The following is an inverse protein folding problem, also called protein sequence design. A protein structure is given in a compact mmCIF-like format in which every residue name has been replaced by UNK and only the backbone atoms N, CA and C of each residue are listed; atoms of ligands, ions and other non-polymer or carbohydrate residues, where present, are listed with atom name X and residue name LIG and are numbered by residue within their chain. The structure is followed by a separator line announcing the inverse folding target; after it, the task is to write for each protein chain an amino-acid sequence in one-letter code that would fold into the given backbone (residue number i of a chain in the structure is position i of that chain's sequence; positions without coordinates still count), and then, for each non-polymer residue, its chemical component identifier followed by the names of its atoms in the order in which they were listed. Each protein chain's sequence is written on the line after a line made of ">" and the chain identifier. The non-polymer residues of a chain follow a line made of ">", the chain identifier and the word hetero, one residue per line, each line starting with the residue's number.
data_IF_584229136359
#
_entry.id   IF_584229136359
#
_cell.length_a   1.000
_cell.length_b   1.000
_cell.length_c   1.000
_cell.angle_alpha   90.00
_cell.angle_beta   90.00
_cell.angle_gamma   90.00
#
_symmetry.space_group_name_H-M   'P 1'
#
loop_
_entity.id
_entity.type
_entity.pdbx_description
1 polymer ?
#
# COMPACT_ATOMS: atom_id res chain seq x y z
N UNK A 1 -18.16 -10.18 -7.04
CA UNK A 1 -17.07 -9.71 -5.80
C UNK A 1 -15.75 -9.57 -6.28
N UNK A 2 -14.64 -9.05 -5.99
CA UNK A 2 -13.87 -8.30 -7.32
C UNK A 2 -12.47 -9.89 -6.79
N UNK A 3 -12.52 -9.64 -8.52
CA UNK A 3 -11.24 -10.50 -8.66
C UNK A 3 -9.83 -9.80 -7.82
N UNK A 4 -9.16 -10.06 -6.64
CA UNK A 4 -8.23 -9.71 -5.89
C UNK A 4 -7.02 -10.99 -5.86
N UNK A 5 -5.69 -10.33 -5.59
CA UNK A 5 -4.89 -11.61 -5.86
C UNK A 5 -5.47 -12.77 -4.84
N UNK A 6 -5.01 -14.05 -4.86
CA UNK A 6 -5.92 -15.05 -4.31
C UNK A 6 -4.84 -15.35 -3.04
N UNK A 7 -3.34 -14.63 -2.86
CA UNK A 7 -2.42 -14.80 -1.94
C UNK A 7 -2.85 -13.57 -0.94
N UNK A 8 -3.51 -12.93 -1.68
CA UNK A 8 -3.88 -11.63 -0.45
C UNK A 8 -4.81 -11.47 0.51
N UNK A 9 -4.71 -11.55 1.75
CA UNK A 9 -5.11 -11.78 3.40
C UNK A 9 -6.91 -11.63 2.95
N UNK A 10 -7.62 -12.45 3.77
CA UNK A 10 -8.61 -11.65 3.47
C UNK A 10 -9.28 -10.79 4.05
N UNK A 11 -9.95 -9.27 3.82
CA UNK A 11 -9.82 -8.04 4.71
C UNK A 11 -10.62 -8.61 5.59
N UNK A 12 -10.31 -7.34 6.86
CA UNK A 12 -10.89 -7.90 8.07
C UNK A 12 -12.81 -7.77 8.03
N UNK A 13 -13.34 -8.14 9.17
CA UNK A 13 -14.90 -8.21 8.99
C UNK A 13 -14.88 -7.25 10.27
N UNK A 14 -15.85 -6.65 9.86
CA UNK A 14 -16.61 -5.60 11.16
C UNK A 14 -17.78 -6.86 11.93
N UNK A 15 -17.73 -6.20 13.16
CA UNK A 15 -18.34 -6.61 14.15
C UNK A 15 -19.85 -6.64 13.84
N UNK A 16 -20.42 -5.93 13.12
CA UNK A 16 -21.86 -5.80 12.13
C UNK A 16 -21.74 -6.95 10.88
N UNK A 17 -20.82 -6.82 10.26
CA UNK A 17 -20.51 -8.46 8.94
C UNK A 17 -20.47 -9.63 9.36
N UNK A 18 -19.88 -9.69 10.71
CA UNK A 18 -19.91 -11.11 12.13
C UNK A 18 -21.54 -11.47 12.45
N UNK A 19 -22.04 -10.34 12.24
CA UNK A 19 -23.52 -10.36 13.02
C UNK A 19 -24.69 -10.36 11.40
N UNK A 20 -24.30 -10.17 10.69
CA UNK A 20 -24.99 -10.10 9.26
C UNK A 20 -25.12 -11.56 9.37
N UNK A 21 -23.57 -12.45 9.22
CA UNK A 21 -23.19 -13.46 8.86
C UNK A 21 -24.03 -14.51 9.40
N UNK A 22 -23.96 -14.59 10.74
CA UNK A 22 -24.76 -15.41 11.65
C UNK A 22 -25.97 -14.90 11.45
N UNK A 23 -26.57 -14.02 11.27
CA UNK A 23 -28.28 -13.61 10.98
C UNK A 23 -28.56 -14.61 9.67
N UNK A 24 -27.40 -14.62 8.62
CA UNK A 24 -27.74 -15.38 7.39
C UNK A 24 -27.61 -17.06 7.90
N UNK A 25 -26.63 -17.19 8.24
CA UNK A 25 -26.73 -18.80 8.78
C UNK A 25 -27.99 -19.28 9.62
N UNK A 26 -28.06 -18.56 10.34
CA UNK A 26 -29.59 -18.61 11.22
C UNK A 26 -31.07 -18.54 9.95
N UNK A 27 -31.24 -17.46 9.37
CA UNK A 27 -32.23 -17.73 7.90
C UNK A 27 -31.66 -18.94 6.90
N UNK A 28 -30.85 -19.15 6.75
CA UNK A 28 -30.10 -20.56 6.09
C UNK A 28 -31.10 -22.12 6.45
N UNK A 29 -30.56 -22.07 8.08
CA UNK A 29 -31.29 -23.07 8.87
C UNK A 29 -32.53 -22.96 8.99
N UNK A 30 -33.04 -22.12 9.45
CA UNK A 30 -34.89 -21.82 9.53
C UNK A 30 -35.37 -22.03 8.31
N UNK A 31 -34.89 -21.60 6.76
CA UNK A 31 -35.44 -21.64 5.70
C UNK A 31 -34.40 -22.16 4.32
N UNK A 32 -34.53 -23.39 4.63
CA UNK A 32 -32.75 -23.75 3.69
C UNK A 32 -33.66 -23.71 2.13
N UNK A 33 -34.71 -23.66 1.89
CA UNK A 33 -35.32 -23.20 0.43
C UNK A 33 -35.91 -22.19 -0.09
N UNK A 34 -36.13 -21.20 1.31
CA UNK A 34 -36.67 -20.11 0.80
C UNK A 34 -35.34 -18.86 0.48
N UNK A 35 -35.63 -18.53 -1.09
CA UNK A 35 -35.19 -17.54 -1.60
C UNK A 35 -34.82 -16.44 -0.70
N UNK A 36 -33.93 -15.74 0.46
CA UNK A 36 -33.89 -14.58 1.14
C UNK A 36 -33.56 -13.36 -0.14
N UNK A 37 -34.38 -12.57 0.21
CA UNK A 37 -34.24 -11.37 -0.39
C UNK A 37 -32.83 -10.08 -0.13
N UNK A 38 -32.26 -10.18 -0.34
CA UNK A 38 -30.99 -9.31 0.08
C UNK A 38 -31.67 -7.42 0.99
N UNK A 39 -32.43 -6.81 0.09
CA UNK A 39 -32.77 -5.81 0.40
C UNK A 39 -33.74 -6.25 1.63
N UNK A 40 -34.45 -6.60 2.05
CA UNK A 40 -35.44 -6.93 3.25
C UNK A 40 -34.35 -7.97 4.33
N UNK A 41 -33.33 -8.72 3.98
CA UNK A 41 -32.92 -8.91 4.98
C UNK A 41 -31.88 -8.19 5.94
N UNK A 42 -31.36 -7.15 4.53
CA UNK A 42 -30.44 -6.08 4.91
C UNK A 42 -31.38 -5.21 5.87
N UNK A 43 -32.26 -4.76 5.75
CA UNK A 43 -33.20 -4.29 6.69
C UNK A 43 -33.31 -4.90 8.18
N UNK A 44 -33.54 -6.02 7.93
CA UNK A 44 -33.89 -6.61 9.21
C UNK A 44 -33.01 -7.09 10.36
N UNK A 45 -31.51 -7.01 9.80
CA UNK A 45 -30.14 -6.98 10.25
C UNK A 45 -29.81 -5.90 11.05
N UNK A 46 -30.31 -4.19 10.15
CA UNK A 46 -29.95 -3.27 10.43
C UNK A 46 -30.68 -2.93 11.90
N UNK A 47 -31.88 -3.36 12.08
CA UNK A 47 -33.15 -2.93 12.94
C UNK A 47 -32.84 -3.70 13.98
N UNK A 48 -32.18 -5.24 14.04
CA UNK A 48 -31.90 -6.32 15.00
C UNK A 48 -30.26 -5.56 15.64
N UNK A 49 -29.75 -4.84 14.80
CA UNK A 49 -28.41 -4.86 14.92
C UNK A 49 -28.64 -3.40 16.16
N UNK A 50 -29.69 -2.64 16.12
CA UNK A 50 -29.92 -1.37 16.80
C UNK A 50 -30.47 -1.75 18.21
N UNK A 51 -31.26 -2.35 18.13
CA UNK A 51 -31.64 -3.04 19.86
C UNK A 51 -30.98 -3.63 20.14
N UNK A 52 -29.90 -4.90 19.72
CA UNK A 52 -28.85 -5.93 20.34
C UNK A 52 -28.22 -4.84 20.96
N UNK A 53 -27.93 -4.28 22.22
CA UNK A 53 -26.68 -3.90 23.07
C UNK A 53 -26.44 -4.69 23.63
N UNK A 54 -26.28 -5.69 24.40
CA UNK A 54 -25.44 -6.67 25.11
C UNK A 54 -24.85 -7.95 24.21
N UNK A 55 -25.59 -8.43 23.15
CA UNK A 55 -24.99 -8.93 22.01
C UNK A 55 -23.31 -8.06 21.11
N UNK A 56 -23.82 -7.24 21.02
CA UNK A 56 -22.62 -6.71 20.06
C UNK A 56 -21.14 -6.35 20.53
N UNK A 57 -21.00 -6.56 22.00
CA UNK A 57 -19.78 -7.05 22.68
C UNK A 57 -19.10 -8.23 22.17
N UNK A 58 -19.97 -8.94 22.13
CA UNK A 58 -19.78 -10.47 21.42
C UNK A 58 -18.95 -10.66 19.80
N UNK A 59 -19.82 -10.00 19.22
CA UNK A 59 -19.25 -9.31 17.73
C UNK A 59 -17.88 -8.50 17.34
N UNK A 60 -17.89 -7.58 18.58
CA UNK A 60 -16.99 -6.62 18.99
C UNK A 60 -15.78 -7.12 18.93
N UNK A 61 -16.05 -8.57 19.72
CA UNK A 61 -14.92 -9.14 20.14
C UNK A 61 -13.83 -10.01 19.15
N UNK A 62 -14.85 -10.91 18.59
CA UNK A 62 -14.83 -11.45 17.29
C UNK A 62 -14.53 -10.39 15.90
N UNK A 63 -14.14 -9.09 16.23
CA UNK A 63 -13.94 -8.35 15.27
C UNK A 63 -12.34 -7.80 15.34
N UNK A 64 -12.44 -7.70 16.65
CA UNK A 64 -11.26 -7.15 17.73
C UNK A 64 -10.02 -8.47 17.22
N UNK A 65 -10.14 -9.68 17.29
CA UNK A 65 -9.52 -11.01 17.16
C UNK A 65 -9.11 -10.89 15.70
N UNK A 66 -10.65 -11.02 14.87
CA UNK A 66 -10.24 -10.48 13.17
C UNK A 66 -9.23 -9.76 12.65
N UNK A 67 -8.98 -8.71 13.36
CA UNK A 67 -8.29 -7.65 13.20
C UNK A 67 -6.98 -8.30 13.27
N UNK A 68 -7.23 -8.82 14.63
CA UNK A 68 -5.25 -9.33 14.74
C UNK A 68 -4.58 -10.19 13.56
N UNK A 69 -5.79 -11.08 13.34
CA UNK A 69 -5.63 -12.57 12.21
C UNK A 69 -5.68 -11.61 10.92
N UNK A 70 -6.03 -10.61 10.61
CA UNK A 70 -5.87 -9.28 9.01
C UNK A 70 -4.07 -9.18 9.39
N UNK A 71 -4.05 -8.58 10.51
CA UNK A 71 -2.93 -7.41 10.83
C UNK A 71 -1.67 -8.79 10.48
N UNK A 72 -1.90 -9.79 11.47
CA UNK A 72 -0.79 -11.03 11.34
C UNK A 72 -0.62 -11.50 9.16
N UNK A 73 -1.60 -11.92 8.77
CA UNK A 73 -1.80 -12.12 7.50
C UNK A 73 -0.80 -11.28 6.58
N UNK A 74 -1.71 -9.78 6.90
CA UNK A 74 -0.99 -8.85 6.01
C UNK A 74 0.62 -8.77 6.30
N UNK A 75 1.02 -9.14 7.52
CA UNK A 75 2.51 -8.78 7.95
C UNK A 75 3.65 -9.78 6.81
N UNK A 76 2.80 -11.17 6.40
CA UNK A 76 3.52 -12.31 6.09
C UNK A 76 3.36 -11.70 4.43
N UNK A 77 2.18 -11.16 4.09
CA UNK A 77 1.89 -11.11 2.65
C UNK A 77 2.96 -10.09 2.22
N UNK A 78 3.90 -10.86 1.00
CA UNK A 78 4.50 -9.87 0.21
C UNK A 78 3.58 -9.34 -0.82
N UNK A 79 2.85 -8.37 -1.51
CA UNK A 79 2.55 -8.02 -2.78
C UNK A 79 2.88 -8.39 -3.74
N UNK A 80 2.58 -8.76 -4.81
CA UNK A 80 3.05 -8.82 -6.20
C UNK A 80 3.66 -7.94 -6.92
N UNK A 81 4.58 -7.89 -7.61
CA UNK A 81 5.37 -6.44 -8.12
C UNK A 81 4.53 -5.60 -8.85
N UNK A 82 4.41 -4.41 -8.18
CA UNK A 82 3.36 -3.75 -9.08
C UNK A 82 1.97 -3.10 -8.57
N UNK A 83 1.53 -3.99 -7.60
CA UNK A 83 0.16 -3.35 -7.25
C UNK A 83 0.72 -2.21 -5.50
N UNK A 84 1.79 -1.82 -5.24
CA UNK A 84 1.33 -0.95 -4.58
C UNK A 84 0.99 0.04 -5.09
N UNK A 85 -0.47 0.73 -4.22
CA UNK A 85 -1.76 1.63 -4.01
C UNK A 85 -0.56 2.67 -4.27
N UNK A 86 -0.96 3.38 -5.50
CA UNK A 86 -0.19 4.78 -5.71
C UNK A 86 -0.84 5.84 -4.64
N UNK A 87 0.16 5.62 -3.70
CA UNK A 87 -0.26 6.95 -2.45
C UNK A 87 -0.64 7.99 -3.51
N UNK A 88 -1.67 8.83 -2.64
CA UNK A 88 -1.85 10.65 -2.96
C UNK A 88 -0.39 11.12 -2.86
N UNK A 89 0.33 11.97 -3.33
CA UNK A 89 1.31 12.68 -3.29
C UNK A 89 0.70 13.58 -2.77
N UNK A 90 1.02 14.28 -1.34
CA UNK A 90 1.01 15.16 -0.51
C UNK A 90 1.21 16.64 -1.26
N UNK A 91 0.87 17.58 -2.08
CA UNK A 91 1.31 18.47 -2.80
C UNK A 91 2.02 19.31 -1.56
N UNK A 92 1.80 19.32 -0.47
CA UNK A 92 2.85 19.94 0.47
C UNK A 92 3.96 19.16 1.28
N UNK A 93 3.41 18.13 0.69
CA UNK A 93 4.74 17.33 1.43
C UNK A 93 6.40 17.58 0.61
N UNK A 94 7.37 17.55 1.59
CA UNK A 94 8.71 17.78 0.89
C UNK A 94 9.16 16.74 0.17
N UNK A 95 9.77 17.24 -0.63
CA UNK A 95 10.22 16.42 -2.07
C UNK A 95 11.71 15.14 -1.30
N UNK A 96 11.66 14.08 -1.21
CA UNK A 96 12.80 13.45 -1.20
C UNK A 96 14.31 13.70 -2.57
N UNK A 97 15.41 14.11 -1.49
CA UNK A 97 16.33 14.31 -2.17
C UNK A 97 16.07 13.17 -3.37
N UNK A 98 17.58 13.88 -4.07
CA UNK A 98 18.17 12.50 -5.41
C UNK A 98 19.03 11.81 -4.50
N UNK A 99 18.84 10.41 -4.89
CA UNK A 99 20.03 9.57 -4.68
C UNK A 99 21.62 9.91 -5.08
N UNK A 100 22.47 8.90 -4.85
CA UNK A 100 24.25 9.08 -5.70
C UNK A 100 23.46 9.11 -6.74
N UNK A 101 22.76 7.32 -7.32
CA UNK A 101 22.52 7.64 -8.77
C UNK A 101 21.92 8.06 -9.48
N UNK A 102 20.88 9.13 -8.60
CA UNK A 102 20.00 10.18 -9.94
C UNK A 102 21.27 11.24 -9.69
N UNK A 103 21.89 11.97 -8.88
CA UNK A 103 23.14 13.03 -9.49
C UNK A 103 24.21 12.73 -10.40
N UNK A 104 24.17 11.30 -10.37
CA UNK A 104 25.50 11.20 -11.40
C UNK A 104 24.37 10.92 -12.92
N UNK A 105 23.16 10.65 -12.95
CA UNK A 105 21.89 10.26 -14.21
C UNK A 105 21.92 11.90 -14.74
N UNK A 106 22.04 12.45 -13.54
CA UNK A 106 21.97 14.38 -13.99
C UNK A 106 22.71 14.42 -14.82
N UNK A 107 24.12 14.84 -14.51
CA UNK A 107 25.58 14.86 -14.85
C UNK A 107 25.64 14.22 -16.03
N UNK A 108 25.15 13.27 -16.20
CA UNK A 108 25.75 11.83 -17.31
C UNK A 108 24.82 11.76 -18.48
N UNK A 109 23.24 11.80 -18.16
CA UNK A 109 22.29 12.04 -19.29
C UNK A 109 22.42 13.27 -20.52
N UNK A 110 23.26 14.35 -20.10
CA UNK A 110 22.89 15.29 -21.14
C UNK A 110 24.50 14.44 -22.17
N UNK A 111 25.32 14.24 -21.39
CA UNK A 111 26.44 13.67 -22.39
C UNK A 111 26.13 12.17 -23.31
N UNK A 112 25.29 11.45 -22.90
CA UNK A 112 24.72 10.50 -23.44
C UNK A 112 24.25 10.56 -23.96
N UNK A 113 22.75 11.70 -24.35
CA UNK A 113 22.17 12.28 -24.99
C UNK A 113 23.28 12.99 -26.67
N UNK A 114 24.15 13.67 -25.96
CA UNK A 114 25.21 14.29 -26.90
C UNK A 114 25.96 13.36 -27.93
N UNK A 115 26.22 11.78 -27.58
CA UNK A 115 26.55 10.95 -27.96
C UNK A 115 26.11 10.21 -28.66
N UNK A 116 24.62 9.71 -28.18
CA UNK A 116 23.33 9.15 -28.93
C UNK A 116 22.47 9.83 -29.27
N UNK A 117 22.33 11.46 -30.42
CA UNK A 117 20.96 11.97 -30.71
C UNK A 117 20.08 10.82 -31.43
N UNK A 118 19.11 10.84 -30.46
CA UNK A 118 17.69 10.00 -31.08
C UNK A 118 17.28 8.48 -30.17
N UNK A 119 18.17 8.28 -29.64
CA UNK A 119 17.96 6.95 -28.10
C UNK A 119 16.75 7.49 -27.76
N UNK A 120 16.04 6.77 -26.91
CA UNK A 120 14.48 7.08 -25.84
C UNK A 120 15.53 6.95 -24.86
N UNK A 121 14.77 8.01 -24.25
CA UNK A 121 14.52 8.42 -22.65
C UNK A 121 14.97 6.69 -22.20
N UNK A 122 13.90 5.91 -22.57
CA UNK A 122 14.70 4.69 -21.66
C UNK A 122 15.69 3.92 -22.07
N UNK A 123 16.48 4.16 -22.68
CA UNK A 123 17.40 3.23 -23.18
C UNK A 123 18.54 4.41 -22.56
N UNK A 124 18.70 5.36 -22.54
CA UNK A 124 19.59 6.32 -21.81
C UNK A 124 19.96 5.98 -20.64
N UNK A 125 18.86 6.22 -19.87
CA UNK A 125 18.24 5.55 -18.34
C UNK A 125 19.28 3.71 -18.36
N UNK A 126 18.72 3.04 -19.02
CA UNK A 126 19.97 1.59 -18.99
C UNK A 126 21.22 1.90 -18.62
N UNK A 127 21.69 2.27 -20.09
CA UNK A 127 23.02 2.78 -20.23
C UNK A 127 23.84 3.56 -19.05
N UNK A 128 22.53 4.40 -18.15
CA UNK A 128 23.45 5.25 -17.15
C UNK A 128 23.49 4.57 -15.83
N UNK A 129 22.72 3.20 -15.70
CA UNK A 129 22.49 1.69 -14.96
C UNK A 129 23.63 1.30 -14.65
N UNK A 130 23.64 0.56 -16.29
CA UNK A 130 25.25 -0.10 -16.37
C UNK A 130 26.27 0.58 -16.49
N UNK A 131 26.60 1.71 -16.69
CA UNK A 131 27.65 2.79 -16.29
C UNK A 131 27.66 3.11 -14.97
N UNK A 132 26.64 3.23 -14.27
CA UNK A 132 26.83 2.96 -12.74
C UNK A 132 27.06 2.56 -12.20
N UNK A 133 26.89 1.10 -12.51
CA UNK A 133 27.15 -0.67 -12.02
C UNK A 133 28.67 -0.46 -12.07
N UNK A 134 29.43 -0.41 -13.19
CA UNK A 134 30.50 -0.20 -13.79
C UNK A 134 31.38 0.66 -12.91
N UNK A 135 31.43 1.78 -12.31
CA UNK A 135 31.50 2.77 -11.82
C UNK A 135 32.43 2.32 -10.77
N UNK A 136 33.61 2.92 -10.76
CA UNK A 136 34.62 2.31 -8.95
C UNK A 136 33.85 3.08 -8.00
N UNK A 137 34.26 2.56 -6.93
CA UNK A 137 32.93 3.17 -5.77
C UNK A 137 33.92 4.18 -5.26
N UNK A 138 35.31 4.65 -5.60
CA UNK A 138 36.05 5.89 -5.29
C UNK A 138 35.14 7.34 -6.35
N UNK A 139 34.89 7.20 -7.54
CA UNK A 139 34.04 7.91 -8.13
C UNK A 139 32.37 7.94 -7.79
N UNK A 140 32.12 6.96 -7.35
CA UNK A 140 30.97 7.12 -6.40
C UNK A 140 30.54 7.94 -5.43
N UNK A 141 31.58 7.69 -4.36
CA UNK A 141 31.92 8.59 -3.22
C UNK A 141 31.59 9.58 -3.18
N UNK A 142 32.03 11.17 -3.81
CA UNK A 142 31.62 12.33 -4.42
C UNK A 142 29.82 12.32 -4.44
N UNK A 143 29.65 11.16 -5.42
CA UNK A 143 27.89 11.50 -5.07
C UNK A 143 26.98 10.80 -4.17
N UNK A 144 27.76 10.09 -3.63
CA UNK A 144 27.06 9.51 -2.36
C UNK A 144 27.37 10.29 -1.01
N UNK A 145 28.48 11.31 -1.07
CA UNK A 145 28.58 12.26 0.29
C UNK A 145 27.86 13.51 -0.46
N UNK A 146 27.34 13.87 -1.55
CA UNK A 146 26.50 14.70 -1.92
C UNK A 146 24.92 14.23 -1.27
N UNK A 147 24.60 13.20 -1.87
CA UNK A 147 23.58 12.31 -1.34
C UNK A 147 22.86 12.52 -0.19
N UNK A 148 23.97 12.02 0.92
CA UNK A 148 24.22 11.74 2.25
C UNK A 148 23.93 13.29 2.64
N UNK A 149 24.35 14.72 2.61
CA UNK A 149 24.43 16.10 2.99
C UNK A 149 22.66 16.45 2.37
N UNK A 150 22.26 16.26 1.16
CA UNK A 150 20.79 16.30 0.67
C UNK A 150 19.72 15.87 1.37
N UNK A 151 19.88 14.41 2.16
CA UNK A 151 19.50 13.80 2.91
C UNK A 151 19.18 14.07 4.28
N UNK A 152 20.54 14.62 4.83
CA UNK A 152 20.73 15.17 6.00
C UNK A 152 19.70 16.46 6.04
N UNK A 153 19.82 17.56 5.09
CA UNK A 153 19.20 18.63 4.90
C UNK A 153 17.73 18.13 4.94
N UNK A 154 17.26 17.52 3.84
CA UNK A 154 15.85 17.06 4.17
C UNK A 154 15.29 16.50 5.44
N UNK A 155 15.57 15.88 5.86
CA UNK A 155 15.74 15.14 7.51
C UNK A 155 15.37 16.48 8.70
N UNK A 156 16.19 17.38 8.33
CA UNK A 156 15.83 18.39 9.34
C UNK A 156 14.42 19.00 8.65
N UNK A 157 14.51 19.52 7.55
CA UNK A 157 12.96 20.18 6.77
C UNK A 157 12.23 19.52 7.37
N UNK A 158 11.97 17.70 6.80
CA UNK A 158 11.22 17.17 7.64
C UNK A 158 10.55 17.11 9.02
N UNK A 159 12.13 17.15 9.55
CA UNK A 159 11.61 17.43 11.46
C UNK A 159 11.01 18.56 11.62
N UNK A 160 11.17 19.90 11.00
CA UNK A 160 10.85 20.75 11.37
C UNK A 160 9.42 21.03 10.95
N UNK A 161 8.73 19.87 9.20
CA UNK A 161 7.47 20.20 9.16
C UNK A 161 6.69 19.48 9.72
N UNK A 162 7.53 18.66 10.76
CA UNK A 162 6.59 17.76 11.42
C UNK A 162 6.55 17.95 12.62
N UNK A 163 6.97 19.58 13.40
CA UNK A 163 6.95 19.68 14.84
C UNK A 163 5.54 20.63 14.31
#
# INVERSE_FOLDING_TARGET
>A
MGKGDPKKPRGKMSSYAYFVETCREEHKKKHPDASVNFAEFSKKCSERWRTMSKEKTKFEDVAKADKVRYEREMKSYIPPKGETKKSFKDPNALKRPPSAFFLFCSDFRPKIIGEHPGSTIGDIAKKLGEMWNNTATDDKLPYERKAAKLKEKYEKDLAAYRA
#
